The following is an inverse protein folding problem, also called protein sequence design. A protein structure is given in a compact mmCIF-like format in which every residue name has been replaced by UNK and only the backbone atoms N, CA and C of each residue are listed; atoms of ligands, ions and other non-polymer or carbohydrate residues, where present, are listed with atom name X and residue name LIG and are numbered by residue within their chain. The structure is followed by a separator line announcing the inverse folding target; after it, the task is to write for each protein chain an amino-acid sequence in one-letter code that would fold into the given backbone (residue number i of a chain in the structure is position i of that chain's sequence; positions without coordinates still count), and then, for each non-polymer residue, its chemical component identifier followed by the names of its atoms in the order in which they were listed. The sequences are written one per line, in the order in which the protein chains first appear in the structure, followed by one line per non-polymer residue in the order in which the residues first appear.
data_IF_401908592682
#
_entry.id   IF_401908592682
#
_cell.length_a   1.000
_cell.length_b   1.000
_cell.length_c   1.000
_cell.angle_alpha   90.00
_cell.angle_beta   90.00
_cell.angle_gamma   90.00
#
_symmetry.space_group_name_H-M   'P 1'
#
loop_
_entity.id
_entity.type
_entity.pdbx_description
1 polymer ?
#
# COMPACT_ATOMS: atom_id res chain seq x y z
N UNK A 1 -3.08 -13.11 17.57
CA UNK A 1 -4.37 -14.28 16.64
C UNK A 1 -5.38 -13.28 17.46
N UNK A 2 -6.74 -13.09 16.71
CA UNK A 2 -7.99 -12.69 17.34
C UNK A 2 -8.80 -13.52 17.88
N UNK A 3 -8.42 -14.70 18.17
CA UNK A 3 -9.62 -15.72 18.87
C UNK A 3 -8.27 -17.37 18.92
N UNK A 4 -9.45 -17.72 19.45
CA UNK A 4 -8.49 -19.68 20.10
C UNK A 4 -8.37 -19.79 18.10
N UNK A 5 -9.50 -19.82 17.02
CA UNK A 5 -9.47 -20.70 16.07
C UNK A 5 -8.33 -19.74 14.80
N UNK A 6 -8.09 -18.61 15.31
CA UNK A 6 -6.52 -18.67 14.56
C UNK A 6 -5.57 -18.87 15.19
N UNK A 7 -5.55 -19.00 16.44
CA UNK A 7 -4.23 -19.47 17.20
C UNK A 7 -3.96 -20.95 16.79
N UNK A 8 -5.04 -22.25 16.31
CA UNK A 8 -4.93 -22.82 16.05
C UNK A 8 -4.40 -23.45 14.54
N UNK A 9 -5.25 -22.15 13.78
CA UNK A 9 -4.74 -22.42 12.49
C UNK A 9 -3.49 -21.74 12.15
N UNK A 10 -2.88 -20.86 13.00
CA UNK A 10 -1.23 -20.33 13.55
C UNK A 10 -0.33 -21.83 13.79
N UNK A 11 -0.56 -22.77 14.92
CA UNK A 11 -0.10 -23.67 14.95
C UNK A 11 0.03 -24.72 14.38
N UNK A 12 -0.80 -24.94 13.15
CA UNK A 12 -0.47 -25.56 12.27
C UNK A 12 -0.03 -25.28 10.72
N UNK A 13 0.59 -24.04 10.63
CA UNK A 13 1.08 -23.45 10.20
C UNK A 13 2.78 -23.58 10.73
N UNK A 14 2.69 -23.03 12.21
CA UNK A 14 4.41 -23.92 12.34
C UNK A 14 4.56 -24.80 12.36
N UNK A 15 3.80 -25.91 12.54
CA UNK A 15 4.33 -27.10 13.07
C UNK A 15 4.16 -27.95 11.18
N UNK A 16 3.80 -27.39 10.36
CA UNK A 16 3.78 -27.81 9.16
C UNK A 16 5.29 -26.99 8.44
N UNK A 17 5.81 -26.14 8.84
CA UNK A 17 6.97 -25.40 8.24
C UNK A 17 7.93 -25.83 9.09
N UNK A 18 7.77 -26.90 10.11
CA UNK A 18 8.76 -26.99 10.75
C UNK A 18 8.86 -28.42 9.85
N UNK A 19 8.04 -29.26 9.89
CA UNK A 19 8.40 -30.28 9.17
C UNK A 19 8.42 -30.54 7.74
N UNK A 20 8.33 -29.47 6.64
CA UNK A 20 8.59 -28.92 5.88
C UNK A 20 9.93 -28.53 5.18
N UNK A 21 10.72 -27.95 6.48
CA UNK A 21 12.08 -27.16 6.45
C UNK A 21 12.11 -26.46 5.84
N UNK A 22 10.68 -25.32 5.78
CA UNK A 22 10.68 -24.03 5.44
C UNK A 22 10.20 -23.12 5.89
N UNK A 23 10.69 -21.56 5.56
CA UNK A 23 10.89 -20.56 6.66
C UNK A 23 9.71 -20.38 6.77
N UNK A 24 9.55 -19.67 8.20
CA UNK A 24 8.18 -19.12 8.96
C UNK A 24 8.75 -18.18 9.46
N UNK A 25 8.12 -16.82 9.62
CA UNK A 25 8.40 -15.81 10.10
C UNK A 25 6.97 -15.39 11.55
N UNK A 26 6.90 -15.87 12.53
CA UNK A 26 6.67 -15.76 13.52
C UNK A 26 6.54 -14.72 14.00
N UNK A 27 5.26 -14.52 15.00
CA UNK A 27 5.70 -13.35 16.22
C UNK A 27 7.02 -13.03 16.58
N UNK A 28 7.25 -11.86 16.30
CA UNK A 28 8.41 -10.82 16.93
C UNK A 28 9.27 -10.72 15.56
N UNK A 29 9.21 -11.98 14.40
CA UNK A 29 10.17 -11.79 13.57
C UNK A 29 9.56 -11.67 12.24
N UNK A 30 8.15 -11.19 12.29
CA UNK A 30 7.12 -11.28 11.00
C UNK A 30 6.82 -9.25 10.51
N UNK A 31 6.45 -9.89 9.84
CA UNK A 31 5.86 -8.17 8.97
C UNK A 31 4.80 -8.75 7.80
N UNK A 32 4.71 -7.70 7.34
CA UNK A 32 3.42 -7.67 5.94
C UNK A 32 4.05 -8.39 4.88
N UNK A 33 3.62 -9.23 4.12
CA UNK A 33 4.39 -10.42 4.03
C UNK A 33 4.72 -9.70 2.25
N UNK A 34 4.69 -8.60 1.87
CA UNK A 34 4.62 -7.32 0.67
C UNK A 34 5.84 -6.41 1.00
N UNK A 35 5.99 -6.34 2.33
CA UNK A 35 7.04 -5.60 2.68
C UNK A 35 7.97 -6.36 3.32
N UNK A 36 7.94 -7.70 3.98
CA UNK A 36 9.02 -8.24 4.60
C UNK A 36 9.72 -8.95 4.06
N UNK A 37 9.20 -9.39 2.16
CA UNK A 37 10.14 -10.47 1.77
C UNK A 37 10.40 -9.41 0.88
N UNK A 38 10.48 -8.12 0.21
CA UNK A 38 11.32 -7.32 -0.78
C UNK A 38 12.74 -6.98 0.68
N UNK A 39 12.37 -6.47 1.48
CA UNK A 39 13.20 -6.20 2.83
C UNK A 39 14.00 -7.22 3.37
N UNK A 40 14.09 -8.90 3.07
CA UNK A 40 14.61 -9.30 3.36
C UNK A 40 15.46 -10.18 1.81
N UNK A 41 14.99 -9.62 0.64
CA UNK A 41 16.17 -9.99 -0.61
C UNK A 41 15.41 -11.46 -1.40
N UNK A 42 14.07 -11.74 -0.49
CA UNK A 42 13.88 -12.88 -0.84
C UNK A 42 12.78 -12.92 -2.38
N UNK A 43 13.23 -11.23 -3.17
CA UNK A 43 12.48 -11.41 -4.07
C UNK A 43 13.42 -10.36 -4.97
N UNK A 44 13.47 -10.34 -6.20
CA UNK A 44 14.27 -9.80 -6.93
C UNK A 44 14.14 -9.98 -8.28
N UNK A 45 14.54 -8.87 -9.23
CA UNK A 45 14.21 -8.56 -10.29
C UNK A 45 13.92 -9.67 -11.00
N UNK A 46 13.19 -10.31 -12.57
CA UNK A 46 13.23 -11.27 -13.05
C UNK A 46 13.14 -12.77 -12.30
N UNK A 47 12.35 -12.66 -11.27
CA UNK A 47 11.92 -13.51 -10.08
C UNK A 47 10.53 -13.61 -10.93
N UNK A 48 9.77 -15.58 -11.00
CA UNK A 48 8.70 -15.41 -10.41
C UNK A 48 8.12 -16.07 -9.54
N UNK A 49 7.28 -14.94 -8.67
CA UNK A 49 6.59 -15.23 -7.55
C UNK A 49 4.92 -15.62 -7.46
N UNK A 50 4.25 -16.97 -6.91
CA UNK A 50 3.08 -17.27 -7.17
C UNK A 50 2.75 -16.90 -5.89
N UNK A 51 1.92 -15.92 -4.79
CA UNK A 51 1.79 -15.99 -3.60
C UNK A 51 -0.24 -16.24 -3.38
N UNK A 52 0.00 -16.52 -2.16
CA UNK A 52 -1.81 -16.81 -1.60
C UNK A 52 -2.43 -15.91 -1.20
N UNK A 53 -2.15 -14.93 -1.73
CA UNK A 53 -2.48 -13.21 -1.45
C UNK A 53 -2.53 -12.60 -2.53
N UNK A 54 -3.58 -11.82 -3.05
CA UNK A 54 -4.01 -11.17 -4.02
C UNK A 54 -2.90 -9.62 -4.67
N UNK A 55 -2.15 -9.42 -3.38
CA UNK A 55 -1.42 -8.51 -3.22
C UNK A 55 -0.20 -8.50 -3.30
N UNK A 56 -0.10 -10.07 -3.96
CA UNK A 56 1.34 -10.65 -4.40
C UNK A 56 1.84 -9.71 -6.08
N UNK A 57 1.23 -9.11 -6.35
CA UNK A 57 1.64 -7.73 -7.62
C UNK A 57 2.86 -6.67 -7.16
N UNK A 58 2.49 -6.73 -5.43
CA UNK A 58 3.63 -5.52 -5.28
C UNK A 58 5.07 -6.18 -5.82
N UNK A 59 5.12 -6.98 -6.06
CA UNK A 59 6.76 -7.33 -6.22
C UNK A 59 6.84 -7.27 -7.74
N UNK A 60 6.10 -6.61 -8.55
CA UNK A 60 6.40 -6.07 -9.76
C UNK A 60 7.29 -4.72 -9.82
N UNK A 61 7.08 -3.64 -8.51
CA UNK A 61 7.85 -2.83 -8.45
C UNK A 61 9.25 -3.10 -8.36
N UNK A 62 9.84 -4.23 -8.37
CA UNK A 62 11.19 -5.04 -8.16
C UNK A 62 11.70 -5.28 -9.66
N UNK A 63 10.54 -5.19 -10.63
CA UNK A 63 10.40 -6.05 -12.20
C UNK A 63 10.40 -7.48 -11.99
N UNK A 64 9.95 -8.03 -10.67
CA UNK A 64 9.52 -9.24 -10.50
C UNK A 64 7.61 -9.87 -11.22
N UNK A 65 8.03 -10.93 -11.70
CA UNK A 65 6.36 -11.31 -11.70
C UNK A 65 5.52 -11.75 -10.98
N UNK A 66 5.17 -11.10 -10.11
CA UNK A 66 4.43 -11.18 -9.23
C UNK A 66 3.13 -11.26 -9.10
N UNK A 67 2.31 -12.89 -8.87
CA UNK A 67 0.72 -12.41 -8.97
C UNK A 67 0.19 -13.44 -7.84
N UNK A 68 -1.25 -13.51 -7.42
CA UNK A 68 -1.69 -14.10 -6.65
C UNK A 68 -2.45 -15.05 -7.41
N UNK A 69 -2.78 -16.05 -6.28
CA UNK A 69 -3.17 -17.79 -6.81
C UNK A 69 -4.14 -17.59 -5.81
N UNK A 70 -4.98 -18.44 -6.15
CA UNK A 70 -6.03 -19.78 -4.86
C UNK A 70 -4.92 -19.87 -4.23
N UNK A 71 -5.38 -19.93 -2.76
CA UNK A 71 -4.82 -21.24 -1.50
C UNK A 71 -4.72 -22.53 -1.99
N UNK A 72 -5.34 -23.26 -2.60
CA UNK A 72 -5.81 -24.64 -2.88
C UNK A 72 -4.38 -24.52 -4.20
N UNK A 73 -4.67 -23.54 -5.07
CA UNK A 73 -3.80 -23.76 -6.17
C UNK A 73 -2.28 -23.70 -5.78
N UNK A 74 -2.01 -22.24 -4.52
CA UNK A 74 -0.49 -22.39 -3.70
C UNK A 74 -0.25 -23.97 -2.78
N UNK A 75 -0.96 -24.68 -2.22
CA UNK A 75 -0.38 -26.11 -1.88
C UNK A 75 -0.30 -26.93 -3.01
N UNK A 76 -1.14 -27.14 -4.43
CA UNK A 76 -0.35 -28.19 -5.12
C UNK A 76 1.21 -27.38 -6.00
N UNK A 77 0.85 -26.41 -6.12
CA UNK A 77 2.30 -25.58 -6.51
C UNK A 77 3.48 -25.68 -5.29
N UNK A 78 3.09 -26.28 -4.11
CA UNK A 78 4.10 -26.70 -3.07
C UNK A 78 4.29 -27.73 -3.06
N UNK A 79 3.57 -28.71 -3.69
CA UNK A 79 3.18 -30.08 -3.40
C UNK A 79 4.25 -30.83 -4.62
N UNK A 80 4.01 -29.88 -5.93
CA UNK A 80 4.64 -30.54 -7.16
C UNK A 80 5.29 -29.44 -7.88
N UNK A 81 6.10 -28.79 -7.27
CA UNK A 81 7.06 -27.94 -6.97
C UNK A 81 6.85 -26.95 -8.84
N UNK A 82 5.71 -27.21 -9.43
CA UNK A 82 5.03 -26.71 -10.84
C UNK A 82 3.44 -25.69 -10.50
N UNK A 83 3.35 -25.03 -11.40
CA UNK A 83 2.45 -24.20 -11.68
C UNK A 83 1.88 -23.97 -13.41
N UNK A 84 0.55 -24.04 -13.61
CA UNK A 84 0.32 -23.81 -14.83
C UNK A 84 0.04 -21.60 -14.87
N UNK A 85 0.49 -20.87 -15.93
CA UNK A 85 -0.05 -20.30 -15.93
C UNK A 85 -0.39 -19.47 -17.31
N UNK A 86 -1.58 -18.61 -17.38
CA UNK A 86 -1.89 -17.71 -18.65
C UNK A 86 -0.83 -16.76 -18.57
N UNK A 87 -0.22 -16.98 -19.78
CA UNK A 87 0.47 -15.41 -19.66
C UNK A 87 -0.47 -14.11 -20.25
N UNK A 88 -0.21 -13.25 -19.24
CA UNK A 88 -1.41 -12.13 -19.42
C UNK A 88 -0.76 -11.00 -20.59
N UNK A 89 -2.05 -10.32 -21.37
CA UNK A 89 -1.59 -9.35 -22.17
C UNK A 89 -1.00 -8.01 -21.44
N UNK A 90 -0.43 -7.20 -21.88
CA UNK A 90 0.37 -6.36 -21.12
C UNK A 90 -0.58 -4.72 -21.92
N UNK A 91 -0.84 -3.86 -20.61
CA UNK A 91 -1.36 -2.51 -21.05
C UNK A 91 -0.54 -1.94 -20.38
N UNK A 92 0.13 -0.47 -21.20
CA UNK A 92 1.54 0.49 -20.75
C UNK A 92 0.56 1.42 -20.25
N UNK A 93 1.29 2.05 -19.25
CA UNK A 93 0.75 3.00 -18.53
C UNK A 93 1.61 4.06 -18.35
N UNK A 94 1.84 5.63 -19.37
CA UNK A 94 2.54 6.17 -19.63
C UNK A 94 2.23 7.84 -18.32
N UNK A 95 3.39 7.99 -17.76
CA UNK A 95 3.19 8.74 -16.34
C UNK A 95 4.23 10.09 -16.79
N UNK A 96 3.44 11.62 -17.97
CA UNK A 96 3.84 12.60 -17.95
C UNK A 96 4.71 13.69 -16.32
N UNK A 97 5.23 14.46 -16.84
CA UNK A 97 5.00 15.09 -15.73
C UNK A 97 5.97 14.88 -14.23
N UNK A 98 5.68 16.06 -13.54
CA UNK A 98 6.26 15.46 -12.07
C UNK A 98 5.09 15.74 -10.87
N UNK A 99 4.56 14.98 -10.09
CA UNK A 99 3.83 15.04 -9.50
C UNK A 99 4.11 16.06 -8.25
N UNK A 100 3.21 16.56 -7.93
CA UNK A 100 3.39 17.91 -6.71
C UNK A 100 3.42 17.29 -5.47
N UNK A 101 3.78 18.64 -4.59
CA UNK A 101 3.96 18.16 -3.15
C UNK A 101 2.44 17.64 -2.60
N UNK A 102 2.84 16.55 -1.55
CA UNK A 102 1.50 15.77 -1.39
C UNK A 102 1.03 14.46 -2.27
N UNK A 103 1.38 15.09 -3.58
CA UNK A 103 1.25 13.53 -4.33
C UNK A 103 2.15 12.48 -4.51
N UNK A 104 1.90 11.33 -4.23
CA UNK A 104 2.69 10.14 -4.83
C UNK A 104 2.38 8.92 -4.84
N UNK A 105 2.39 8.00 -4.46
CA UNK A 105 2.32 6.58 -6.00
C UNK A 105 0.96 6.01 -5.38
N UNK A 106 0.14 6.65 -4.32
CA UNK A 106 -1.04 6.60 -3.53
C UNK A 106 -1.79 7.07 -4.39
N UNK A 107 -2.25 8.40 -4.74
CA UNK A 107 -2.61 9.53 -5.63
C UNK A 107 -2.75 8.94 -6.93
N UNK A 108 -1.71 8.66 -8.10
CA UNK A 108 -1.04 8.24 -8.70
C UNK A 108 -2.00 6.96 -9.11
N UNK A 109 -1.97 5.82 -8.67
CA UNK A 109 -2.52 4.50 -8.81
C UNK A 109 -4.25 5.02 -8.42
N UNK A 110 -4.76 5.57 -7.31
CA UNK A 110 -6.43 6.02 -7.25
C UNK A 110 -6.77 6.42 -8.33
N UNK A 111 -5.89 7.74 -9.04
CA UNK A 111 -6.45 8.09 -9.97
C UNK A 111 -6.33 7.45 -11.35
N UNK A 112 -5.76 6.31 -10.98
CA UNK A 112 -5.14 5.54 -12.46
C UNK A 112 -6.65 4.35 -12.10
N UNK A 113 -6.89 4.07 -11.53
CA UNK A 113 -7.57 2.81 -11.17
C UNK A 113 -8.94 3.89 -11.26
N UNK A 114 -9.56 5.20 -10.89
CA UNK A 114 -10.53 5.91 -11.22
C UNK A 114 -10.94 5.99 -13.05
N UNK A 115 -9.88 6.08 -13.31
CA UNK A 115 -9.96 6.28 -14.86
C UNK A 115 -9.87 4.58 -15.48
N UNK A 116 -9.79 3.55 -15.27
CA UNK A 116 -9.74 2.65 -16.15
C UNK A 116 -11.28 1.77 -15.36
N UNK A 117 -11.50 2.41 -14.07
CA UNK A 117 -11.80 1.45 -13.36
C UNK A 117 -11.90 -0.48 -12.96
N UNK A 118 -12.31 -0.40 -12.11
CA UNK A 118 -12.18 -1.90 -11.06
C UNK A 118 -11.85 -3.32 -12.01
N UNK A 119 -12.30 -3.00 -13.22
CA UNK A 119 -12.22 -4.06 -14.31
C UNK A 119 -11.46 -3.89 -15.11
N UNK A 120 -10.47 -2.69 -15.32
CA UNK A 120 -10.02 -2.26 -16.88
C UNK A 120 -8.96 -2.76 -17.26
N UNK A 121 -8.33 -3.64 -16.37
CA UNK A 121 -6.84 -4.25 -16.46
C UNK A 121 -7.16 -6.03 -16.54
N UNK A 122 -8.71 -6.42 -16.32
CA UNK A 122 -9.07 -7.76 -15.74
C UNK A 122 -8.22 -8.72 -16.51
N UNK A 123 -7.12 -9.29 -15.58
CA UNK A 123 -6.45 -10.47 -16.20
C UNK A 123 -5.31 -9.90 -17.11
N UNK A 124 -4.42 -8.62 -16.99
CA UNK A 124 -3.35 -8.20 -17.67
C UNK A 124 -2.55 -8.14 -16.87
N UNK A 125 -1.52 -7.73 -17.06
CA UNK A 125 -0.70 -6.85 -16.92
C UNK A 125 -0.54 -5.54 -16.68
N UNK A 126 -0.11 -4.80 -15.98
CA UNK A 126 -0.02 -2.89 -16.36
C UNK A 126 1.35 -2.54 -15.92
N UNK A 127 2.02 -1.95 -17.34
CA UNK A 127 3.36 -1.79 -16.83
C UNK A 127 3.35 -0.89 -16.77
N UNK A 128 4.13 0.12 -15.86
CA UNK A 128 3.88 1.41 -15.54
C UNK A 128 5.24 2.45 -15.67
N UNK A 129 5.36 3.30 -16.66
CA UNK A 129 6.56 3.85 -16.86
C UNK A 129 6.16 5.33 -17.35
N UNK A 130 7.43 5.60 -17.47
CA UNK A 130 7.19 7.69 -17.85
C UNK A 130 8.46 8.07 -16.38
N UNK A 131 8.52 9.65 -16.87
CA UNK A 131 9.46 10.30 -16.40
C UNK A 131 8.82 10.60 -14.77
N UNK A 132 7.58 10.84 -14.99
CA UNK A 132 6.80 10.80 -12.95
C UNK A 132 7.53 9.40 -12.51
N UNK A 133 7.11 8.01 -12.95
CA UNK A 133 7.51 7.02 -12.31
C UNK A 133 8.75 7.17 -11.95
N UNK A 134 10.04 7.52 -12.68
CA UNK A 134 11.55 7.52 -12.60
C UNK A 134 11.91 8.40 -11.12
N UNK A 135 10.67 9.17 -11.40
CA UNK A 135 11.39 10.31 -9.99
C UNK A 135 10.94 9.30 -8.66
N UNK A 136 9.90 8.73 -8.93
CA UNK A 136 9.51 8.07 -7.42
C UNK A 136 10.12 7.17 -6.34
N UNK A 137 10.36 7.09 -5.56
CA UNK A 137 11.37 6.14 -4.44
C UNK A 137 10.19 4.96 -4.33
N UNK A 138 11.48 4.17 -3.90
CA UNK A 138 10.79 2.49 -3.74
C UNK A 138 8.96 2.27 -3.25
N UNK A 139 9.13 3.01 -2.10
CA UNK A 139 7.29 2.84 -1.18
C UNK A 139 6.39 3.48 -2.27
N UNK A 140 6.76 4.72 -2.96
CA UNK A 140 5.94 4.82 -3.70
C UNK A 140 5.55 3.60 -5.02
N UNK A 141 6.70 3.10 -5.73
CA UNK A 141 6.81 2.47 -6.92
C UNK A 141 5.79 0.60 -6.33
N UNK A 142 6.12 0.35 -5.01
CA UNK A 142 5.56 -0.36 -4.45
C UNK A 142 4.49 -0.35 -3.88
N UNK A 143 3.77 0.84 -3.58
CA UNK A 143 2.16 1.54 -3.56
C UNK A 143 1.53 0.97 -5.01
N UNK A 144 1.99 1.96 -6.09
CA UNK A 144 1.36 2.00 -7.47
C UNK A 144 1.53 -0.01 -8.20
N UNK A 145 2.30 -0.89 -7.45
CA UNK A 145 2.58 -2.13 -7.92
C UNK A 145 1.70 -2.86 -7.10
N UNK A 146 1.37 -2.41 -5.46
CA UNK A 146 0.71 -3.22 -5.23
C UNK A 146 -0.87 -2.85 -4.84
N UNK A 147 -1.57 -1.92 -5.73
CA UNK A 147 -2.61 -2.05 -5.91
C UNK A 147 -3.28 -2.10 -7.28
N UNK A 148 -2.19 -2.90 -8.35
CA UNK A 148 -3.11 -3.15 -9.58
C UNK A 148 -3.94 -4.12 -9.84
N UNK A 149 -3.93 -4.89 -8.76
CA UNK A 149 -5.12 -6.28 -8.85
C UNK A 149 -6.12 -4.97 -8.43
N UNK A 150 -6.50 -3.74 -7.73
CA UNK A 150 -7.48 -3.23 -7.51
C UNK A 150 -8.09 -2.78 -9.09
N UNK A 151 -7.79 -2.78 -10.16
CA UNK A 151 -7.91 -2.74 -11.27
C UNK A 151 -8.18 -3.94 -12.08
N UNK A 152 -8.06 -5.07 -11.49
CA UNK A 152 -8.33 -6.44 -11.92
C UNK A 152 -7.29 -7.15 -12.69
N UNK A 153 -5.98 -6.56 -12.57
CA UNK A 153 -4.57 -7.09 -12.86
C UNK A 153 -3.89 -8.05 -12.54
N UNK A 154 -3.10 -9.08 -13.11
CA UNK A 154 -2.48 -10.31 -12.51
C UNK A 154 -1.00 -9.17 -11.93
N UNK A 155 -0.92 -8.29 -12.46
CA UNK A 155 0.50 -7.95 -11.61
C UNK A 155 1.04 -6.27 -12.07
N UNK A 156 1.42 -5.53 -11.70
CA UNK A 156 1.85 -4.31 -11.54
C UNK A 156 3.63 -4.50 -12.15
N UNK A 157 3.59 -3.76 -13.26
CA UNK A 157 5.17 -4.30 -13.47
C UNK A 157 5.94 -2.69 -13.63
N UNK A 158 7.11 -2.79 -12.84
CA UNK A 158 8.13 -1.12 -13.35
C UNK A 158 9.38 -1.99 -13.92
N UNK A 159 10.13 -1.08 -14.92
CA UNK A 159 11.10 -1.67 -15.27
C UNK A 159 12.23 -1.61 -13.95
N UNK A 160 13.02 -2.13 -13.98
CA UNK A 160 13.99 -1.89 -12.85
C UNK A 160 15.00 -1.04 -13.36
N UNK A 161 15.35 0.02 -12.48
CA UNK A 161 16.66 1.08 -12.37
C UNK A 161 17.75 1.22 -11.14
N UNK A 162 18.30 1.62 -11.69
CA UNK A 162 19.18 2.31 -10.03
C UNK A 162 18.86 2.15 -8.78
N UNK A 163 17.43 2.98 -8.62
CA UNK A 163 16.96 3.25 -7.25
C UNK A 163 16.59 1.80 -7.02
N UNK A 164 16.05 1.05 -8.29
CA UNK A 164 15.43 -1.09 -7.65
C UNK A 164 16.55 -1.34 -7.63
N UNK A 165 17.88 -1.93 -8.07
CA UNK A 165 18.84 -2.22 -7.98
C UNK A 165 19.73 -1.97 -6.82
N UNK A 166 19.58 -0.66 -6.43
CA UNK A 166 20.36 -0.54 -4.99
C UNK A 166 19.16 -0.98 -3.82
N UNK A 167 18.11 -0.58 -4.01
CA UNK A 167 17.15 -1.50 -2.90
C UNK A 167 17.56 -2.54 -2.60
N UNK A 168 17.33 -3.86 -3.91
CA UNK A 168 17.82 -5.05 -3.91
C UNK A 168 18.72 -5.39 -2.91
N UNK A 169 19.94 -4.63 -3.46
CA UNK A 169 20.98 -4.80 -3.36
C UNK A 169 21.42 -5.28 -1.89
N UNK A 170 21.03 -4.02 -1.05
CA UNK A 170 20.91 -4.02 0.09
C UNK A 170 20.35 -4.61 0.92
N UNK A 171 19.18 -5.19 0.32
CA UNK A 171 18.54 -6.25 0.96
C UNK A 171 19.10 -7.73 0.62
N UNK A 172 20.05 -7.84 0.12
CA UNK A 172 20.43 -9.03 -0.57
C UNK A 172 20.60 -9.97 -1.30
N UNK A 173 19.17 -9.39 -1.94
CA UNK A 173 18.88 -10.24 -3.07
C UNK A 173 20.16 -10.00 -4.27
N UNK A 174 19.35 -10.40 -5.80
CA UNK A 174 20.21 -10.75 -6.77
C UNK A 174 19.64 -9.52 -7.94
N UNK A 175 20.65 -9.00 -8.84
CA UNK A 175 20.35 -7.90 -9.85
C UNK A 175 20.59 -8.24 -11.15
N UNK A 176 21.02 -10.01 -11.53
CA UNK A 176 21.66 -10.22 -12.66
C UNK A 176 20.40 -10.24 -13.71
N UNK A 177 19.17 -9.98 -13.69
CA UNK A 177 17.69 -10.74 -14.32
C UNK A 177 17.25 -8.88 -14.52
N UNK A 178 17.60 -8.15 -15.03
CA UNK A 178 17.01 -6.26 -15.33
C UNK A 178 16.55 -6.83 -16.58
N UNK A 179 15.18 -7.33 -16.46
CA UNK A 179 14.12 -6.83 -18.00
C UNK A 179 13.64 -5.76 -18.18
N UNK A 180 13.60 -5.43 -19.00
CA UNK A 180 12.40 -4.41 -19.95
C UNK A 180 12.20 -4.83 -21.18
N UNK A 181 11.01 -3.73 -21.52
CA UNK A 181 10.08 -4.22 -22.53
C UNK A 181 10.98 -3.92 -23.84
N UNK A 182 10.78 -4.50 -24.73
CA UNK A 182 11.53 -4.37 -26.02
C UNK A 182 11.03 -3.68 -26.82
N UNK A 183 11.58 -2.14 -27.75
CA UNK A 183 11.40 -0.92 -27.94
C UNK A 183 9.92 -1.02 -29.14
N UNK A 184 9.60 -2.47 -29.69
CA UNK A 184 8.84 -3.13 -30.39
C UNK A 184 7.79 -3.61 -29.76
N UNK A 185 7.77 -4.04 -28.52
CA UNK A 185 7.00 -4.41 -27.85
C UNK A 185 5.21 -4.18 -28.04
N UNK A 186 4.23 -5.07 -28.16
CA UNK A 186 2.66 -4.57 -28.56
C UNK A 186 2.08 -4.82 -27.08
N UNK A 187 1.50 -3.79 -27.00
CA UNK A 187 0.33 -3.79 -26.10
C UNK A 187 -1.20 -3.78 -26.30
N UNK A 188 -1.94 -4.32 -25.41
CA UNK A 188 -3.30 -4.51 -25.76
C UNK A 188 -4.11 -3.37 -25.69
N UNK A 189 -3.63 -2.01 -25.04
CA UNK A 189 -3.49 -0.56 -24.63
C UNK A 189 -2.16 0.29 -24.29
N UNK A 190 -2.32 1.41 -24.72
CA UNK A 190 -1.46 2.44 -23.92
C UNK A 190 -2.29 3.99 -23.51
N UNK A 191 -2.45 3.88 -22.17
CA UNK A 191 -2.92 5.07 -21.71
C UNK A 191 -1.76 6.57 -21.24
N UNK A 192 -2.01 7.03 -21.44
CA UNK A 192 -1.24 8.07 -20.84
C UNK A 192 -1.89 8.98 -19.64
N UNK A 193 -1.01 9.78 -18.85
CA UNK A 193 -1.45 9.95 -17.74
C UNK A 193 -0.49 11.75 -17.70
N UNK A 194 -1.60 12.91 -17.12
CA UNK A 194 -0.30 14.05 -16.97
C UNK A 194 -0.43 14.14 -15.35
N UNK A 195 0.75 14.56 -14.21
CA UNK A 195 0.65 14.24 -13.21
C UNK A 195 0.95 15.35 -12.52
N UNK A 196 1.34 16.51 -13.63
CA UNK A 196 1.77 17.56 -12.92
C UNK A 196 0.72 18.44 -11.94
N UNK A 197 -0.19 18.57 -12.54
CA UNK A 197 -1.23 19.25 -11.83
C UNK A 197 -2.14 18.44 -10.75
N UNK A 198 -2.21 16.65 -11.04
CA UNK A 198 -2.89 16.05 -9.88
C UNK A 198 -2.53 16.53 -8.52
N UNK A 199 -3.86 16.36 -7.94
CA UNK A 199 -3.52 16.75 -6.34
C UNK A 199 -4.09 15.68 -5.95
N UNK A 200 -4.41 15.33 -4.42
CA UNK A 200 -4.22 14.23 -3.58
C UNK A 200 -5.41 14.12 -3.93
N UNK A 201 -5.65 12.41 -4.02
CA UNK A 201 -6.82 11.82 -4.38
C UNK A 201 -7.32 11.10 -2.95
N UNK A 202 -8.57 10.70 -3.19
CA UNK A 202 -9.55 10.00 -2.34
C UNK A 202 -10.63 9.23 -2.83
N UNK A 203 -10.63 8.03 -2.24
CA UNK A 203 -11.11 6.65 -3.40
C UNK A 203 -13.00 7.00 -2.03
N UNK A 204 -14.16 7.03 -2.54
CA UNK A 204 -15.13 7.54 -1.90
C UNK A 204 -15.42 5.88 -1.60
N UNK A 205 -16.45 5.30 -0.76
CA UNK A 205 -17.43 4.23 -0.38
C UNK A 205 -17.78 4.06 -1.92
N UNK A 206 -17.88 2.50 -2.44
CA UNK A 206 -17.33 1.53 -2.04
C UNK A 206 -16.36 0.67 -2.73
N UNK A 207 -15.66 1.09 -3.90
CA UNK A 207 -14.76 0.89 -5.34
C UNK A 207 -14.01 1.85 -5.15
N UNK A 208 -12.35 1.33 -5.36
CA UNK A 208 -11.34 2.43 -5.65
C UNK A 208 -11.64 2.64 -6.64
N UNK A 209 -12.37 2.88 -7.53
CA UNK A 209 -12.82 3.74 -8.96
C UNK A 209 -13.67 5.09 -8.13
N UNK A 210 -14.17 4.60 -7.39
CA UNK A 210 -14.30 5.83 -6.42
C UNK A 210 -13.57 7.16 -6.28
N UNK A 211 -12.54 6.92 -7.07
CA UNK A 211 -11.16 8.39 -6.64
C UNK A 211 -11.89 9.25 -7.33
N UNK A 212 -11.43 10.61 -6.20
CA UNK A 212 -11.69 12.12 -7.18
C UNK A 212 -10.62 12.72 -6.42
N UNK A 213 -10.42 14.13 -6.98
CA UNK A 213 -9.83 15.10 -5.89
C UNK A 213 -10.04 15.16 -4.37
N UNK A 214 -8.81 15.43 -3.39
CA UNK A 214 -9.33 15.48 -1.74
C UNK A 214 -10.34 16.72 -2.06
N UNK A 215 -10.41 17.64 -2.73
CA UNK A 215 -11.05 19.16 -2.42
C UNK A 215 -12.71 18.99 -2.73
N UNK A 216 -12.68 17.60 -3.95
CA UNK A 216 -14.22 17.32 -3.95
C UNK A 216 -14.77 16.33 -3.20
N UNK A 217 -14.41 15.57 -2.25
CA UNK A 217 -14.60 14.65 -1.31
C UNK A 217 -14.67 15.37 0.05
N UNK A 218 -13.74 16.47 0.40
CA UNK A 218 -14.13 17.32 1.26
C UNK A 218 -15.22 17.51 2.27
N UNK A 219 -14.76 17.49 3.55
CA UNK A 219 -15.83 18.13 4.41
C UNK A 219 -16.76 17.05 5.36
N UNK A 220 -16.57 15.69 4.95
CA UNK A 220 -17.14 14.21 5.77
C UNK A 220 -16.21 14.32 6.69
N UNK A 221 -17.03 14.21 7.95
CA UNK A 221 -16.63 13.72 9.18
C UNK A 221 -16.68 11.96 8.85
N UNK A 222 -14.66 11.96 9.95
CA UNK A 222 -14.64 11.02 10.16
C UNK A 222 -14.33 10.62 11.51
N UNK A 223 -14.43 9.09 11.86
CA UNK A 223 -14.16 8.36 13.25
C UNK A 223 -13.23 7.54 13.48
N UNK A 224 -12.38 7.54 12.19
CA UNK A 224 -11.50 6.91 12.51
C UNK A 224 -10.09 7.21 11.46
N UNK A 225 -8.98 7.07 11.50
CA UNK A 225 -7.53 6.59 10.89
C UNK A 225 -6.67 5.58 10.87
N UNK A 226 -6.34 4.85 9.84
CA UNK A 226 -5.58 3.92 9.82
C UNK A 226 -4.34 4.29 8.49
N UNK A 227 -3.08 4.39 9.06
CA UNK A 227 -2.15 4.88 8.53
C UNK A 227 -1.16 3.48 8.29
N UNK A 228 -0.36 2.71 7.40
CA UNK A 228 0.34 1.96 6.99
C UNK A 228 -0.32 0.68 6.10
N UNK A 229 0.32 -0.55 7.05
CA UNK A 229 0.23 -2.02 5.99
C UNK A 229 1.05 -2.25 4.79
N UNK A 230 1.19 -3.14 4.10
CA UNK A 230 1.56 -3.33 3.04
C UNK A 230 1.59 -2.40 1.84
N UNK A 231 0.32 -1.35 1.59
CA UNK A 231 0.26 -0.47 0.93
C UNK A 231 1.12 0.80 1.28
N UNK A 232 0.87 1.34 2.34
CA UNK A 232 1.69 2.29 2.56
C UNK A 232 2.15 2.77 4.24
N UNK A 233 2.66 1.26 4.91
CA UNK A 233 3.38 1.00 5.56
C UNK A 233 5.11 1.06 5.92
N UNK A 234 5.75 1.45 4.95
CA UNK A 234 6.84 1.58 4.64
C UNK A 234 7.61 3.23 5.28
N UNK A 235 8.64 2.88 5.89
CA UNK A 235 9.24 3.96 6.24
C UNK A 235 9.40 5.40 5.72
N UNK A 236 9.39 5.36 4.48
CA UNK A 236 9.04 6.88 3.91
C UNK A 236 7.30 7.51 3.89
N UNK A 237 6.25 6.61 3.85
CA UNK A 237 5.37 6.58 4.15
C UNK A 237 4.81 6.91 5.63
N UNK A 238 5.66 6.59 6.47
CA UNK A 238 5.33 6.76 8.17
C UNK A 238 6.52 8.54 8.42
N UNK A 239 7.29 8.41 7.26
CA UNK A 239 8.26 9.59 7.76
C UNK A 239 6.95 11.32 6.84
N UNK A 240 6.43 10.69 5.63
CA UNK A 240 5.32 11.68 5.82
C UNK A 240 4.37 11.92 6.55
N UNK A 241 3.79 10.94 6.75
CA UNK A 241 2.69 11.17 7.93
C UNK A 241 3.38 11.95 8.97
N UNK A 242 4.48 11.32 9.65
CA UNK A 242 4.83 11.91 10.87
C UNK A 242 5.31 13.37 10.30
N UNK A 243 5.72 13.65 9.27
CA UNK A 243 5.71 15.19 9.07
C UNK A 243 4.65 16.26 9.11
N UNK A 244 3.71 15.58 9.18
CA UNK A 244 2.37 16.44 8.95
C UNK A 244 1.80 16.47 10.67
N UNK A 245 2.14 15.05 11.40
CA UNK A 245 1.20 15.38 12.71
C UNK A 245 2.41 15.79 13.71
N UNK A 246 3.38 15.93 13.06
CA UNK A 246 4.56 16.01 14.32
C UNK A 246 4.11 17.88 15.03
N UNK A 247 4.22 18.20 16.48
CA UNK A 247 3.33 19.32 17.22
C UNK A 247 2.30 19.74 17.42
N UNK A 248 1.71 18.52 16.36
CA UNK A 248 0.05 18.88 16.41
C UNK A 248 -0.80 17.73 17.00
N UNK A 249 -1.82 17.30 17.26
CA UNK A 249 -3.24 16.57 17.83
C UNK A 249 -3.81 15.93 16.89
N UNK A 250 -3.93 14.88 16.96
CA UNK A 250 -5.37 14.01 16.33
C UNK A 250 -6.84 14.88 16.89
N UNK A 251 -7.94 15.04 16.36
CA UNK A 251 -9.28 15.67 16.27
C UNK A 251 -9.82 14.42 17.95
N UNK A 252 -10.29 14.69 18.48
CA UNK A 252 -11.06 14.55 20.04
C UNK A 252 -11.59 13.40 19.54
N UNK A 253 -12.60 12.97 18.40
CA UNK A 253 -13.63 12.10 18.11
C UNK A 253 -13.01 11.08 16.93
N UNK A 254 -11.44 11.60 16.74
CA UNK A 254 -10.69 10.68 15.54
C UNK A 254 -9.70 9.27 16.06
N UNK A 255 -10.41 8.45 16.19
CA UNK A 255 -8.81 7.26 16.50
C UNK A 255 -7.98 6.88 15.26
N UNK A 256 -7.14 7.89 15.34
CA UNK A 256 -5.61 7.25 14.69
C UNK A 256 -4.81 6.00 14.91
N UNK A 257 -4.49 5.22 13.87
CA UNK A 257 -3.92 3.54 13.94
C UNK A 257 -3.00 4.13 13.15
N UNK A 258 -1.69 3.89 13.88
CA UNK A 258 -0.59 3.66 12.54
C UNK A 258 -0.05 2.17 12.74
N UNK A 259 0.32 1.45 11.04
CA UNK A 259 1.13 0.21 11.28
C UNK A 259 1.91 0.35 10.78
N UNK A 260 3.19 0.36 10.76
CA UNK A 260 4.71 -0.29 10.36
C UNK A 260 4.92 -1.46 9.67
N UNK A 261 4.50 -1.70 8.21
CA UNK A 261 4.95 -2.81 7.46
C UNK A 261 5.69 -4.25 7.93
N UNK A 262 6.78 -3.86 8.85
CA UNK A 262 7.47 -4.90 9.17
C UNK A 262 8.43 -4.60 10.44
N UNK A 263 8.55 -5.75 11.26
CA UNK A 263 9.25 -5.27 12.86
C UNK A 263 11.22 -4.50 11.95
N UNK A 264 11.46 -4.77 10.94
CA UNK A 264 12.61 -3.80 10.71
C UNK A 264 11.98 -1.80 10.55
N UNK A 265 10.92 -1.58 9.70
CA UNK A 265 10.51 -1.03 9.72
C UNK A 265 9.53 0.04 11.11
N UNK A 266 9.22 -0.84 11.79
CA UNK A 266 8.96 -0.86 13.17
C UNK A 266 10.25 0.08 13.81
N UNK A 267 11.06 -0.78 13.98
CA UNK A 267 12.40 -0.24 14.74
C UNK A 267 12.92 1.36 14.06
N UNK A 268 13.18 1.02 12.56
CA UNK A 268 13.76 2.23 12.07
C UNK A 268 13.01 3.68 12.25
N UNK A 269 11.68 3.49 12.50
CA UNK A 269 10.72 4.51 12.83
C UNK A 269 11.01 4.73 14.16
N UNK A 270 10.84 4.07 15.10
CA UNK A 270 11.72 4.34 16.24
C UNK A 270 13.08 4.75 16.94
N UNK A 271 13.98 4.29 16.21
CA UNK A 271 15.35 4.98 15.66
C UNK A 271 15.27 6.54 14.97
N UNK A 272 14.36 6.60 14.51
CA UNK A 272 14.24 7.96 14.04
C UNK A 272 13.30 8.79 14.63
N UNK A 273 13.09 8.22 15.82
CA UNK A 273 11.90 9.26 16.83
C UNK A 273 10.26 9.53 15.92
N UNK A 274 10.12 8.82 14.68
CA UNK A 274 8.86 8.78 14.61
C UNK A 274 7.73 8.23 15.26
N UNK A 275 7.68 7.18 16.12
CA UNK A 275 7.21 6.79 17.49
C UNK A 275 6.71 7.56 18.05
N UNK A 276 7.41 8.06 18.93
CA UNK A 276 7.17 9.34 19.47
C UNK A 276 6.14 10.24 18.69
N UNK A 277 6.62 11.15 17.87
CA UNK A 277 5.95 11.47 17.07
C UNK A 277 4.10 11.75 17.11
N UNK A 278 4.03 10.12 16.75
CA UNK A 278 2.84 9.86 17.00
C UNK A 278 2.32 9.76 18.29
N UNK A 279 2.82 9.16 19.04
CA UNK A 279 2.70 9.14 20.24
C UNK A 279 2.04 10.70 20.62
N UNK A 280 2.71 11.24 20.84
CA UNK A 280 2.99 12.91 21.37
C UNK A 280 1.87 13.16 20.20
N UNK A 281 1.19 12.65 18.83
CA UNK A 281 -0.22 13.26 17.92
C UNK A 281 -1.52 12.42 18.98
N UNK A 282 -1.18 11.12 20.08
CA UNK A 282 -2.40 11.06 20.30
C UNK A 282 -2.67 9.49 19.02
N UNK A 283 -1.94 8.78 18.30
CA UNK A 283 -1.51 7.80 17.44
C UNK A 283 -1.58 6.63 18.28
N UNK A 284 -2.39 5.38 18.32
CA UNK A 284 -2.09 4.12 18.41
C UNK A 284 -0.84 3.69 17.94
N UNK A 285 0.73 3.42 18.20
CA UNK A 285 1.36 2.96 17.07
C UNK A 285 1.33 1.15 17.19
N UNK A 286 0.89 0.35 16.18
CA UNK A 286 0.48 -0.95 16.24
C UNK A 286 2.01 -1.89 15.73
N UNK A 287 2.35 -3.03 16.50
CA UNK A 287 3.41 -3.67 15.85
C UNK A 287 2.59 -4.27 14.08
N UNK A 288 3.38 -4.54 12.97
CA UNK A 288 3.01 -4.56 11.80
C UNK A 288 1.73 -6.10 12.10
N UNK A 289 1.40 -5.62 11.02
CA UNK A 289 -0.52 -6.58 11.14
C UNK A 289 -1.53 -6.17 9.75
N UNK A 290 -2.22 -6.78 9.74
CA UNK A 290 -3.07 -6.69 8.18
C UNK A 290 -4.53 -6.13 9.22
N UNK A 291 -4.75 -6.28 10.62
CA UNK A 291 -5.73 -6.71 11.55
C UNK A 291 -6.81 -5.42 10.63
N UNK A 292 -6.83 -4.21 10.71
CA UNK A 292 -7.98 -3.38 10.22
C UNK A 292 -7.91 -3.24 8.90
N UNK A 293 -7.20 -3.84 7.71
CA UNK A 293 -7.32 -3.49 6.63
C UNK A 293 -8.35 -4.43 6.27
N UNK A 294 -9.04 -6.04 7.19
CA UNK A 294 -9.23 -6.63 6.66
C UNK A 294 -10.43 -7.28 7.83
N UNK A 295 -10.79 -5.84 8.53
CA UNK A 295 -11.92 -5.77 9.55
C UNK A 295 -11.36 -7.18 10.73
N UNK A 296 -10.36 -7.65 10.78
CA UNK A 296 -10.33 -8.93 11.88
C UNK A 296 -9.79 -8.82 13.13
N UNK A 297 -9.27 -7.84 13.43
CA UNK A 297 -8.82 -7.12 14.85
C UNK A 297 -8.46 -5.43 14.85
N UNK A 298 -8.51 -4.57 15.31
CA UNK A 298 -8.08 -3.39 15.98
C UNK A 298 -8.08 -2.54 15.18
N UNK A 299 -9.51 -1.92 15.27
CA UNK A 299 -9.82 -0.87 14.46
C UNK A 299 -11.34 -0.98 14.04
N UNK A 300 -11.51 -2.52 14.42
CA UNK A 300 -13.11 -2.59 13.08
C UNK A 300 -14.19 -1.60 13.58
N UNK A 301 -14.94 -1.50 12.72
CA UNK A 301 -15.43 -0.51 12.43
C UNK A 301 -17.47 -0.71 13.15
N UNK A 302 -18.04 0.00 13.67
CA UNK A 302 -19.42 -0.46 14.36
C UNK A 302 -20.06 0.12 12.93
N UNK A 303 -21.29 0.40 12.73
CA UNK A 303 -22.68 0.74 12.09
C UNK A 303 -22.20 1.78 12.04
N UNK A 304 -22.15 2.72 10.68
CA UNK A 304 -22.06 4.13 10.23
C UNK A 304 -21.02 4.98 10.50
N UNK A 305 -19.62 4.15 11.32
CA UNK A 305 -18.34 4.23 11.81
C UNK A 305 -18.09 5.26 9.83
N UNK A 306 -16.79 5.87 10.16
CA UNK A 306 -16.33 6.37 8.83
C UNK A 306 -14.60 6.45 9.22
N UNK A 307 -14.15 5.73 8.07
CA UNK A 307 -12.61 5.80 8.25
C UNK A 307 -11.86 6.36 6.60
N UNK A 308 -10.84 6.99 7.18
CA UNK A 308 -9.46 7.37 6.04
C UNK A 308 -8.75 6.40 6.35
N UNK A 309 -8.21 5.29 5.03
CA UNK A 309 -7.22 4.24 4.93
C UNK A 309 -6.39 4.19 4.02
N UNK A 310 -4.99 4.15 4.22
CA UNK A 310 -4.04 3.84 3.57
C UNK A 310 -4.06 2.49 3.31
N UNK A 311 -4.93 1.57 3.11
CA UNK A 311 -5.03 0.43 2.67
C UNK A 311 -5.59 0.33 1.45
N UNK A 312 -5.77 -0.20 0.48
CA UNK A 312 -6.29 -0.92 -1.00
C UNK A 312 -7.38 -1.06 -1.13
N UNK A 313 -8.19 -1.77 -0.08
CA UNK A 313 -9.65 -1.91 -0.14
C UNK A 313 -10.30 -1.37 0.19
N UNK A 314 -11.39 -1.05 -0.24
CA UNK A 314 -12.32 -0.07 0.60
C UNK A 314 -14.13 -0.78 0.32
N UNK A 315 -14.17 -2.00 -0.16
CA UNK A 315 -15.88 -2.43 -0.20
C UNK A 315 -16.72 -2.95 0.98
N UNK A 316 -17.58 -3.28 0.52
CA UNK A 316 -18.40 -2.99 1.54
C UNK A 316 -18.37 -4.46 2.69
N UNK A 317 -18.36 -3.98 4.03
CA UNK A 317 -17.38 -4.61 5.07
C UNK A 317 -16.34 -4.76 5.39
N UNK A 318 -15.52 -3.95 4.40
CA UNK A 318 -14.49 -4.20 4.42
C UNK A 318 -13.48 -4.31 6.06
N UNK A 319 -13.66 -3.26 6.53
CA UNK A 319 -12.61 -3.39 7.97
C UNK A 319 -14.18 -3.09 9.26
N UNK A 320 -15.21 -3.68 8.94
CA UNK A 320 -15.90 -4.44 10.06
C UNK A 320 -17.33 -4.23 9.50
N UNK A 321 -18.52 -3.50 10.23
CA UNK A 321 -19.69 -3.26 9.70
C UNK A 321 -20.20 -3.23 8.29
N UNK A 322 -21.05 -4.10 7.76
CA UNK A 322 -21.63 -3.77 6.13
C UNK A 322 -21.96 -2.06 6.10
N UNK A 323 -22.53 -1.24 7.11
CA UNK A 323 -22.85 0.07 6.74
C UNK A 323 -21.90 1.22 6.88
N UNK A 324 -20.40 0.56 7.34
CA UNK A 324 -19.35 1.06 7.58
C UNK A 324 -18.69 1.76 6.29
N UNK A 325 -18.00 3.21 6.38
CA UNK A 325 -17.46 3.88 5.23
C UNK A 325 -15.87 3.82 5.05
N UNK A 326 -15.64 3.13 4.23
CA UNK A 326 -13.85 3.23 3.96
C UNK A 326 -13.40 4.24 3.22
N UNK A 327 -12.83 5.17 3.20
CA UNK A 327 -12.10 6.12 2.11
C UNK A 327 -10.87 5.87 2.03
N UNK A 328 -10.62 5.65 0.97
CA UNK A 328 -8.72 5.21 0.22
C UNK A 328 -8.23 6.47 -0.01
N UNK A 329 -7.27 6.59 1.01
CA UNK A 329 -6.24 7.94 0.50
C UNK A 329 -4.65 8.04 1.06
N UNK A 330 -3.78 8.96 0.50
CA UNK A 330 -2.57 8.85 0.81
C UNK A 330 -2.25 9.12 2.13
N UNK A 331 -0.95 8.44 2.86
CA UNK A 331 -0.42 9.05 4.20
C UNK A 331 -0.41 10.68 4.50
N UNK A 332 -0.67 11.25 3.48
CA UNK A 332 -0.52 12.56 3.67
C UNK A 332 -2.30 13.13 3.73
N UNK A 333 -2.91 12.80 3.13
CA UNK A 333 -4.46 13.39 3.40
C UNK A 333 -4.72 12.22 4.63
N UNK A 334 -4.10 11.46 4.83
CA UNK A 334 -4.65 10.51 5.99
C UNK A 334 -4.66 10.93 7.15
N UNK A 335 -3.64 11.71 7.58
CA UNK A 335 -2.70 11.99 8.44
C UNK A 335 -3.28 13.82 8.72
N UNK A 336 -3.69 14.03 7.32
CA UNK A 336 -4.38 15.78 7.68
C UNK A 336 -5.73 15.57 8.28
N UNK A 337 -6.23 14.51 7.82
CA UNK A 337 -7.63 14.13 7.83
C UNK A 337 -7.77 14.08 9.79
N UNK A 338 -6.80 12.93 9.99
CA UNK A 338 -6.71 12.69 11.59
C UNK A 338 -6.82 13.89 12.60
N UNK A 339 -5.90 15.18 12.15
CA UNK A 339 -6.09 16.28 12.33
C UNK A 339 -6.96 16.64 12.45
N UNK A 340 -7.79 17.03 11.30
CA UNK A 340 -9.20 18.10 11.19
C UNK A 340 -10.41 17.30 11.28
N UNK A 341 -10.31 16.15 11.81
CA UNK A 341 -11.33 15.15 12.07
C UNK A 341 -12.40 14.96 11.13
N UNK A 342 -11.99 15.58 9.69
CA UNK A 342 -12.56 15.20 8.37
C UNK A 342 -11.58 14.92 7.53
N UNK A 343 -12.60 14.70 6.48
CA UNK A 343 -11.51 14.60 5.30
C UNK A 343 -11.19 16.64 4.28
N UNK A 344 -9.70 16.37 4.73
CA UNK A 344 -9.11 17.79 3.46
C UNK A 344 -7.84 17.24 3.53
N UNK A 345 -7.58 17.70 2.30
CA UNK A 345 -6.29 18.40 1.65
C UNK A 345 -4.91 18.67 2.75
N UNK A 346 -3.82 18.00 2.33
CA UNK A 346 -2.48 18.20 3.63
C UNK A 346 -2.28 19.34 4.31
N UNK A 347 -2.36 20.83 2.61
CA UNK A 347 -2.47 21.88 2.95
C UNK A 347 -2.81 23.04 3.67
N UNK A 348 -4.43 21.99 3.89
CA UNK A 348 -5.49 23.31 4.86
C UNK A 348 -4.92 23.01 6.81
N UNK A 349 -4.32 21.77 6.77
CA UNK A 349 -3.81 22.04 8.49
C UNK A 349 -1.96 22.23 8.09
N UNK A 350 -1.35 22.36 7.60
CA UNK A 350 -0.01 22.85 7.61
C UNK A 350 0.20 23.94 7.30
N UNK A 351 -0.69 24.77 6.40
CA UNK A 351 -0.71 26.28 6.29
C UNK A 351 -1.36 26.93 7.10
N UNK A 352 -2.28 26.51 8.42
CA UNK A 352 -2.53 27.22 9.16
C UNK A 352 -2.05 27.44 10.61
N UNK A 353 -0.45 27.27 10.22
CA UNK A 353 0.69 27.97 11.57
C UNK A 353 1.34 28.73 11.28
N UNK A 354 0.96 29.43 9.68
CA UNK A 354 2.31 30.55 9.21
C UNK A 354 1.08 32.07 9.81
N UNK A 355 -0.04 31.36 9.99
CA UNK A 355 -1.40 32.33 10.52
C UNK A 355 -1.23 32.80 12.33
N UNK A 356 -0.86 31.79 12.75
CA UNK A 356 -1.06 32.02 14.11
C UNK A 356 0.07 32.28 15.25
N UNK A 357 1.13 32.07 13.93
CA UNK A 357 2.83 32.56 14.77
C UNK A 357 3.27 34.04 14.15
N UNK A 358 2.30 34.80 13.74
CA UNK A 358 2.38 36.11 13.33
C UNK A 358 1.87 37.08 14.19
N UNK A 359 1.12 36.35 15.70
CA UNK A 359 0.37 37.38 16.67
C UNK A 359 0.76 36.86 18.34
N UNK A 360 1.71 37.08 18.47
CA UNK A 360 2.80 37.37 19.52
C UNK A 360 3.87 38.24 19.87
#
# INVERSE_FOLDING_TARGET
NKDIKSAEIVRRCREFSQRAGIRYYDVGRAGIQHVLLPEQGLVSPGDLVAGADSHTCTYGALGAFGTGIGSTDAAAAMALGEIWLKVPESIKLVYHGRPGRWVGGKDIILHTIGRLGVDGARYQAMEFTGEAIDTLDMANRLTIANMAIEAGAKTGLIAPDEKTVEFVRRAGGHTDRLYQSDPDAEYAAVYEFEVSDLKPQVALPFLPENARPVDEAGGIEIDQVVIGMCTNGNLDDLRVAASILKGRKVHPRVRAIIIPGSQKVYLDAVREGLVEIFVEAQCVVSTPTCGPCLGGHMGVLAQGERAVSTSNRNFVGRMGHPESEVYLASPAVAAAAAIAGRIVGPDEVVRKEVITGAAT
#
